data_IF_616904919010
#
_entry.id   IF_616904919010
#
_cell.length_a   1.000
_cell.length_b   1.000
_cell.length_c   1.000
_cell.angle_alpha   90.00
_cell.angle_beta   90.00
_cell.angle_gamma   90.00
#
_symmetry.space_group_name_H-M   'P 1'
#
loop_
_entity.id
_entity.type
_entity.pdbx_description
1 polymer ?
#
# COMPACT_ATOMS: atom_id res chain seq x y z
N UNK A 1 20.95 -37.27 1.66
CA UNK A 1 21.37 -35.88 2.24
C UNK A 1 21.53 -34.85 1.52
N UNK A 2 21.54 -34.90 0.24
CA UNK A 2 22.12 -33.72 -0.82
C UNK A 2 21.08 -32.54 -1.06
N UNK A 3 19.60 -33.36 -0.87
CA UNK A 3 18.37 -32.34 -0.90
C UNK A 3 17.83 -31.52 0.02
N UNK A 4 18.35 -31.93 1.28
CA UNK A 4 18.23 -31.01 2.64
C UNK A 4 19.26 -29.91 2.82
N UNK A 5 20.15 -29.63 2.36
CA UNK A 5 21.32 -28.82 1.97
C UNK A 5 20.94 -28.03 1.17
N UNK A 6 20.13 -27.78 -0.08
CA UNK A 6 19.87 -27.02 -0.61
C UNK A 6 18.76 -26.26 0.10
N UNK A 7 17.59 -26.66 0.89
CA UNK A 7 16.20 -26.24 1.47
C UNK A 7 16.54 -25.29 2.45
N UNK A 8 17.53 -25.41 3.23
CA UNK A 8 18.14 -24.32 4.42
C UNK A 8 18.40 -23.30 3.74
N UNK A 9 19.33 -23.02 2.67
CA UNK A 9 19.64 -21.50 2.58
C UNK A 9 18.26 -20.96 2.11
N UNK A 10 17.26 -21.18 1.03
CA UNK A 10 16.15 -20.60 0.30
C UNK A 10 15.04 -20.83 1.21
N UNK A 11 15.45 -21.66 2.63
CA UNK A 11 14.12 -21.11 3.85
C UNK A 11 14.55 -19.86 4.66
N UNK A 12 16.23 -19.53 4.45
CA UNK A 12 16.68 -18.48 5.27
C UNK A 12 16.27 -16.93 4.29
N UNK A 13 16.47 -17.40 2.85
CA UNK A 13 16.46 -16.03 2.04
C UNK A 13 14.81 -15.93 1.92
N UNK A 14 13.85 -16.79 1.75
CA UNK A 14 12.60 -16.50 2.12
C UNK A 14 11.94 -15.92 3.54
N UNK A 15 13.14 -16.25 4.37
CA UNK A 15 12.55 -15.50 5.81
C UNK A 15 13.28 -14.27 6.20
N UNK A 16 14.48 -13.99 5.14
CA UNK A 16 14.66 -12.46 5.43
C UNK A 16 14.17 -11.31 3.96
N UNK A 17 13.77 -11.99 3.11
CA UNK A 17 12.72 -11.35 2.64
C UNK A 17 11.62 -11.04 3.10
N UNK A 18 10.83 -11.63 3.66
CA UNK A 18 10.06 -11.55 4.34
C UNK A 18 9.90 -10.79 5.64
N UNK A 19 10.43 -10.80 6.56
CA UNK A 19 11.30 -9.48 7.72
C UNK A 19 12.02 -8.34 6.99
N UNK A 20 11.89 -7.89 5.91
CA UNK A 20 12.49 -6.61 5.25
C UNK A 20 10.97 -5.91 4.51
N UNK A 21 9.65 -6.71 4.98
CA UNK A 21 8.67 -5.58 4.53
C UNK A 21 8.07 -5.55 6.06
N UNK A 22 8.41 -4.95 6.94
CA UNK A 22 7.91 -4.47 7.78
C UNK A 22 8.05 -3.10 7.46
N UNK A 23 7.09 -2.38 6.60
CA UNK A 23 6.72 -1.23 6.55
C UNK A 23 6.20 -0.03 7.51
N UNK A 24 6.89 0.46 8.15
CA UNK A 24 6.07 1.76 8.59
C UNK A 24 4.79 1.85 8.66
N UNK A 25 3.56 1.39 9.00
CA UNK A 25 2.45 2.26 9.18
C UNK A 25 3.07 3.08 9.49
N UNK A 26 2.46 4.27 8.71
CA UNK A 26 2.12 5.69 8.55
C UNK A 26 1.10 6.05 9.24
N UNK A 27 0.64 6.65 10.48
CA UNK A 27 -0.68 6.87 11.12
C UNK A 27 -1.20 8.01 9.83
N UNK A 28 -2.17 7.85 9.72
CA UNK A 28 -2.85 8.62 8.49
C UNK A 28 -3.46 9.93 8.76
N UNK A 29 -2.47 11.16 7.97
CA UNK A 29 -3.40 12.11 8.71
C UNK A 29 -4.68 12.35 8.51
N UNK A 30 -5.11 13.72 9.78
CA UNK A 30 -6.49 14.32 9.69
C UNK A 30 -7.25 14.82 9.04
N UNK A 31 -8.42 15.26 8.46
CA UNK A 31 -8.68 16.54 7.65
C UNK A 31 -8.21 17.55 8.77
N UNK A 32 -8.26 18.06 9.96
CA UNK A 32 -7.42 18.77 10.40
C UNK A 32 -5.95 19.17 10.05
N UNK A 33 -5.28 18.07 9.99
CA UNK A 33 -3.81 18.46 10.04
C UNK A 33 -3.60 18.94 8.93
N UNK A 34 -4.19 18.58 7.71
CA UNK A 34 -4.11 19.20 6.54
C UNK A 34 -4.74 20.90 6.57
N UNK A 35 -5.84 21.08 6.92
CA UNK A 35 -5.98 22.33 7.49
C UNK A 35 -5.02 23.20 8.02
N UNK A 36 -4.60 22.49 8.87
CA UNK A 36 -3.54 23.07 10.54
C UNK A 36 -1.94 23.83 9.63
N UNK A 37 -1.73 22.37 8.26
CA UNK A 37 -0.60 22.75 7.71
C UNK A 37 -0.83 24.19 6.82
N UNK A 38 -2.12 23.87 5.95
CA UNK A 38 -2.08 25.15 5.28
C UNK A 38 -2.44 26.50 5.58
N UNK A 39 -3.07 26.43 7.15
CA UNK A 39 -3.54 27.53 7.61
C UNK A 39 -2.16 28.20 7.99
N UNK A 40 -0.72 27.75 8.54
CA UNK A 40 0.13 28.36 8.68
C UNK A 40 0.79 28.77 7.92
N UNK A 41 1.09 28.30 6.81
CA UNK A 41 2.11 29.36 5.65
C UNK A 41 1.62 29.55 4.19
N UNK A 42 -0.08 28.92 4.44
CA UNK A 42 -0.44 28.70 2.98
C UNK A 42 -0.27 28.17 1.71
N UNK A 43 0.69 26.61 2.44
CA UNK A 43 1.50 26.11 1.62
C UNK A 43 0.99 24.63 2.36
N UNK A 44 0.81 23.31 1.41
CA UNK A 44 0.79 22.29 1.98
C UNK A 44 2.29 21.52 1.76
N UNK A 45 2.34 21.11 3.09
CA UNK A 45 4.21 20.57 3.27
C UNK A 45 4.02 19.25 3.41
N UNK A 46 2.96 18.67 3.65
CA UNK A 46 2.68 17.09 4.04
C UNK A 46 2.32 16.44 3.15
N UNK A 47 2.95 15.23 3.39
CA UNK A 47 3.22 13.97 2.03
C UNK A 47 1.74 13.39 2.60
N UNK A 48 0.60 14.07 2.04
CA UNK A 48 -0.69 13.37 2.17
C UNK A 48 -0.97 12.79 1.15
N UNK A 49 -1.58 11.64 1.00
CA UNK A 49 -2.20 10.74 0.17
C UNK A 49 -3.28 11.23 -0.31
N UNK A 50 -3.71 10.35 -1.58
CA UNK A 50 -5.17 10.61 -2.18
C UNK A 50 -6.29 10.56 -1.18
N UNK A 51 -6.51 9.18 -0.35
CA UNK A 51 -7.54 8.97 0.53
C UNK A 51 -7.54 9.79 1.62
N UNK A 52 -6.73 10.61 1.80
CA UNK A 52 -6.92 11.52 3.37
C UNK A 52 -6.79 12.83 2.68
N UNK A 53 -6.62 13.35 1.35
CA UNK A 53 -6.75 14.48 0.99
C UNK A 53 -8.45 14.67 0.40
N UNK A 54 -8.89 13.18 0.20
CA UNK A 54 -10.25 13.25 -0.36
C UNK A 54 -11.52 13.37 1.05
N UNK A 55 -10.35 12.46 2.21
CA UNK A 55 -11.20 12.66 3.38
C UNK A 55 -11.56 14.09 3.67
N UNK A 56 -10.66 14.90 3.84
CA UNK A 56 -10.33 16.37 4.43
C UNK A 56 -11.63 17.24 3.19
N UNK A 57 -11.44 16.47 1.91
CA UNK A 57 -12.70 17.37 1.01
C UNK A 57 -14.31 17.06 1.65
N UNK A 58 -14.49 15.80 1.94
CA UNK A 58 -15.86 15.12 2.74
C UNK A 58 -15.72 15.64 4.48
N UNK A 59 -15.05 16.47 4.86
CA UNK A 59 -15.06 16.45 6.29
C UNK A 59 -16.07 17.88 6.78
N UNK A 60 -17.10 17.28 7.16
CA UNK A 60 -18.28 18.42 7.48
C UNK A 60 -17.31 19.40 8.84
N UNK A 61 -16.90 19.45 9.17
CA UNK A 61 -16.47 19.99 10.59
C UNK A 61 -15.45 20.99 10.07
N UNK A 62 -14.56 20.75 9.17
CA UNK A 62 -13.29 21.44 9.04
C UNK A 62 -13.93 22.10 8.36
N UNK A 63 -15.13 21.92 7.10
CA UNK A 63 -15.80 23.01 6.46
C UNK A 63 -16.78 23.71 6.68
N UNK A 64 -17.32 23.40 8.50
CA UNK A 64 -18.22 24.56 8.81
C UNK A 64 -17.27 25.32 10.33
N UNK A 65 -16.20 24.73 10.40
CA UNK A 65 -15.43 26.01 11.63
C UNK A 65 -14.40 26.54 11.24
N UNK A 66 -13.84 25.86 9.74
CA UNK A 66 -12.40 26.07 9.56
C UNK A 66 -12.84 27.86 8.46
N UNK A 67 -11.70 28.87 8.53
CA UNK A 67 -11.52 29.79 7.90
C UNK A 67 -12.06 30.15 6.53
N UNK A 68 -13.14 30.52 6.00
CA UNK A 68 -13.28 30.25 4.46
C UNK A 68 -12.12 30.95 3.67
N UNK A 69 -11.82 32.08 4.49
CA UNK A 69 -10.41 32.55 3.36
C UNK A 69 -9.01 31.38 3.18
N UNK A 70 -9.25 30.43 4.06
CA UNK A 70 -7.75 29.21 4.18
C UNK A 70 -8.73 28.33 2.96
N UNK A 71 -10.03 27.79 3.32
CA UNK A 71 -10.79 26.75 3.11
C UNK A 71 -10.81 27.38 1.27
N UNK A 72 -11.28 27.89 1.10
CA UNK A 72 -11.73 28.26 -0.46
C UNK A 72 -9.99 28.10 -1.03
N UNK A 73 -9.00 28.73 -1.08
CA UNK A 73 -7.87 28.41 -1.42
C UNK A 73 -7.20 26.57 -1.15
N UNK A 74 -7.32 26.04 -0.57
CA UNK A 74 -7.13 24.35 0.04
C UNK A 74 -7.60 24.02 -0.62
N UNK A 75 -9.29 24.08 -0.76
CA UNK A 75 -10.36 23.31 -1.72
C UNK A 75 -9.77 23.25 -3.29
N UNK A 76 -9.32 24.03 -3.80
CA UNK A 76 -9.38 23.79 -5.21
C UNK A 76 -7.83 23.58 -5.29
N UNK A 77 -6.63 23.76 -4.09
CA UNK A 77 -5.41 23.00 -3.89
C UNK A 77 -5.85 21.85 -4.41
N UNK A 78 -6.46 21.03 -3.36
CA UNK A 78 -6.76 19.56 -2.82
C UNK A 78 -7.33 19.14 -4.09
N UNK A 79 -8.14 19.63 -4.87
CA UNK A 79 -9.32 19.05 -6.12
C UNK A 79 -7.86 18.89 -7.13
N UNK A 80 -7.20 20.33 -7.41
CA UNK A 80 -6.31 20.19 -8.23
C UNK A 80 -5.02 18.84 -8.30
N UNK A 81 -4.75 18.57 -7.18
CA UNK A 81 -3.54 17.82 -6.69
C UNK A 81 -4.52 16.05 -6.42
N UNK A 82 -5.51 16.51 -6.45
CA UNK A 82 -6.36 14.75 -6.61
C UNK A 82 -6.54 14.62 -8.19
N UNK A 83 -6.94 15.80 -9.03
CA UNK A 83 -7.03 15.62 -10.16
C UNK A 83 -5.61 14.65 -11.13
N UNK A 84 -4.72 15.50 -10.51
CA UNK A 84 -3.22 15.38 -10.92
C UNK A 84 -2.70 13.92 -10.83
N UNK A 85 -3.54 12.88 -9.41
CA UNK A 85 -3.09 11.78 -9.14
C UNK A 85 -3.79 11.07 -10.40
N UNK A 86 -3.02 9.84 -10.68
CA UNK A 86 -3.60 8.65 -11.53
C UNK A 86 -4.01 7.55 -10.69
N UNK A 87 -5.43 7.65 -10.17
CA UNK A 87 -6.22 6.48 -9.06
C UNK A 87 -5.87 5.10 -10.17
N UNK A 88 -4.74 4.34 -9.76
CA UNK A 88 -4.69 3.01 -10.51
C UNK A 88 -6.50 2.31 -9.96
N UNK A 89 -6.96 1.47 -11.10
CA UNK A 89 -8.40 0.75 -10.93
C UNK A 89 -8.21 -0.39 -9.92
N UNK A 90 -6.75 -0.61 -9.37
CA UNK A 90 -6.54 -1.50 -8.24
C UNK A 90 -6.19 -1.10 -6.74
N UNK A 91 -6.22 -1.44 -5.78
CA UNK A 91 -5.34 -1.21 -4.31
C UNK A 91 -3.98 -1.77 -4.44
N UNK A 92 -3.16 -1.51 -3.77
CA UNK A 92 -2.03 -1.96 -3.67
C UNK A 92 -1.95 -3.43 -2.68
N UNK A 93 -2.72 -3.50 -1.80
CA UNK A 93 -3.09 -4.74 -1.04
C UNK A 93 -4.01 -5.72 -2.46
N UNK A 94 -4.99 -5.29 -3.30
CA UNK A 94 -5.33 -6.14 -4.44
C UNK A 94 -4.47 -6.82 -5.25
N UNK A 95 -3.43 -5.72 -5.74
CA UNK A 95 -2.12 -6.46 -6.06
C UNK A 95 -1.28 -7.56 -5.37
N UNK A 96 -1.36 -7.51 -3.83
CA UNK A 96 -0.40 -8.36 -3.35
C UNK A 96 -1.20 -9.51 -3.09
N UNK A 97 -2.39 -9.40 -2.71
CA UNK A 97 -3.35 -10.52 -2.86
C UNK A 97 -3.39 -11.57 -4.52
N UNK A 98 -3.25 -10.73 -5.23
CA UNK A 98 -2.82 -11.35 -6.99
C UNK A 98 -1.84 -11.96 -6.81
N UNK A 99 -0.60 -11.42 -6.49
CA UNK A 99 0.37 -11.65 -6.26
C UNK A 99 0.41 -13.24 -5.42
N UNK A 100 0.63 -13.41 -4.19
CA UNK A 100 0.08 -14.55 -3.40
C UNK A 100 -0.74 -15.64 -3.79
N UNK A 101 -1.55 -15.21 -4.66
CA UNK A 101 -2.70 -16.39 -5.55
C UNK A 101 -1.45 -17.02 -6.74
N UNK A 102 -1.24 -15.87 -7.46
CA UNK A 102 0.08 -16.62 -8.59
C UNK A 102 1.14 -17.49 -7.98
N UNK A 103 1.33 -17.11 -6.55
CA UNK A 103 2.48 -17.48 -6.06
C UNK A 103 2.30 -19.46 -5.49
N UNK A 104 1.13 -19.39 -4.93
CA UNK A 104 0.58 -20.34 -4.62
C UNK A 104 0.18 -21.42 -5.50
N UNK A 105 -0.34 -20.90 -6.82
CA UNK A 105 -0.65 -21.97 -7.54
C UNK A 105 0.65 -22.09 -8.88
N UNK A 106 1.70 -21.76 -8.98
CA UNK A 106 2.95 -21.95 -9.12
C UNK A 106 3.71 -22.75 -8.11
N UNK A 107 3.89 -22.33 -7.15
CA UNK A 107 4.08 -23.59 -6.10
C UNK A 107 3.79 -24.72 -6.23
N UNK A 108 1.92 -24.75 -5.40
CA UNK A 108 1.25 -26.07 -5.54
C UNK A 108 1.51 -26.78 -7.06
N UNK A 109 1.27 -26.16 -7.99
CA UNK A 109 1.23 -26.86 -9.48
C UNK A 109 3.08 -27.71 -9.51
N UNK A 110 3.94 -27.15 -9.22
CA UNK A 110 5.59 -27.67 -8.93
C UNK A 110 5.54 -28.84 -7.96
N UNK A 111 5.14 -28.88 -6.92
CA UNK A 111 5.03 -29.35 -5.76
C UNK A 111 4.37 -30.51 -5.91
N UNK A 112 2.92 -30.67 -6.67
CA UNK A 112 2.27 -31.77 -6.86
C UNK A 112 3.08 -32.66 -8.14
N UNK A 113 3.57 -31.94 -9.11
CA UNK A 113 4.27 -32.39 -10.46
C UNK A 113 5.48 -32.94 -9.75
N UNK A 114 6.00 -32.72 -8.94
CA UNK A 114 7.46 -33.93 -8.73
C UNK A 114 7.07 -34.71 -7.70
N UNK A 115 5.76 -34.96 -7.05
CA UNK A 115 5.32 -35.72 -6.31
C UNK A 115 4.67 -36.62 -7.06
N UNK A 116 4.03 -36.53 -8.43
CA UNK A 116 3.70 -37.58 -9.40
C UNK A 116 4.55 -38.21 -10.18
N UNK A 117 5.60 -38.10 -10.01
CA UNK A 117 6.89 -38.83 -10.79
C UNK A 117 6.48 -40.51 -10.31
N UNK A 118 6.34 -41.55 -11.27
CA UNK A 118 6.17 -42.85 -10.52
C UNK A 118 8.01 -43.09 -10.55
N UNK A 119 7.76 -43.92 -9.66
CA UNK A 119 9.37 -44.49 -8.96
C UNK A 119 9.39 -45.30 -10.29
N UNK A 120 9.80 -45.38 -11.46
CA UNK A 120 10.49 -46.19 -12.13
C UNK A 120 11.56 -47.51 -11.47
N UNK A 121 11.23 -48.15 -11.20
CA UNK A 121 11.89 -49.58 -10.66
C UNK A 121 12.14 -50.01 -11.65
N UNK A 122 13.52 -49.89 -12.33
CA UNK A 122 14.20 -51.22 -13.13
C UNK A 122 15.61 -51.36 -12.74
#
# INVERSE_FOLDING_TARGET
MKRLALLLPAAVVVTLVLTLVVTSAAFAATPQDIYDDYATDSQLNGTYTPDELQAYLNDATVHQYGDPNVLTPLDKLVVELLRGRQTFPFTGFQLLVALAVVVVLIGGGFALRRLARPKQQS
#
